data_IF_354059788914
#
_entry.id   IF_354059788914
#
_cell.length_a   1.000
_cell.length_b   1.000
_cell.length_c   1.000
_cell.angle_alpha   90.00
_cell.angle_beta   90.00
_cell.angle_gamma   90.00
#
_symmetry.space_group_name_H-M   'P 1'
#
loop_
_entity.id
_entity.type
_entity.pdbx_description
1 polymer ?
#
# COMPACT_ATOMS: atom_id res chain seq x y z
N UNK A 1 4.52 -17.60 13.78
CA UNK A 1 3.59 -17.00 13.48
C UNK A 1 3.46 -16.29 12.27
N UNK A 2 2.94 -17.27 11.35
CA UNK A 2 3.06 -16.63 9.84
C UNK A 2 2.19 -15.25 9.81
N UNK A 3 3.30 -14.01 9.73
CA UNK A 3 2.05 -12.63 9.29
C UNK A 3 1.51 -13.02 7.85
N UNK A 4 0.20 -12.85 8.03
CA UNK A 4 -0.78 -12.81 6.76
C UNK A 4 -0.31 -11.66 5.51
N UNK A 5 0.38 -10.70 6.57
CA UNK A 5 0.92 -9.30 5.87
C UNK A 5 2.48 -8.94 6.07
N UNK A 6 3.40 -9.20 5.18
CA UNK A 6 4.31 -9.19 5.74
C UNK A 6 4.95 -7.94 5.03
N UNK A 7 4.99 -6.32 5.66
CA UNK A 7 5.47 -5.43 4.52
C UNK A 7 6.56 -5.11 5.39
N UNK A 8 7.52 -6.17 6.13
CA UNK A 8 8.53 -6.03 6.26
C UNK A 8 9.96 -6.46 5.06
N UNK A 9 8.97 -7.20 4.23
CA UNK A 9 10.06 -7.69 3.04
C UNK A 9 11.26 -6.62 2.36
N UNK A 10 11.97 -6.87 1.91
CA UNK A 10 12.97 -6.20 1.48
C UNK A 10 12.52 -5.30 -0.02
N UNK A 11 11.30 -6.28 -0.29
CA UNK A 11 10.86 -5.69 -2.04
C UNK A 11 10.10 -4.43 -1.77
N UNK A 12 10.03 -4.28 -0.27
CA UNK A 12 9.24 -2.61 -0.08
C UNK A 12 10.31 -2.05 0.08
N UNK A 13 11.28 -1.91 0.57
CA UNK A 13 12.83 -1.14 0.77
C UNK A 13 13.00 0.02 -0.06
N UNK A 14 12.71 0.08 -1.26
CA UNK A 14 12.49 0.97 -1.97
C UNK A 14 11.59 1.70 -2.44
N UNK A 15 11.14 3.61 -1.97
CA UNK A 15 10.52 4.20 -1.52
C UNK A 15 9.62 3.68 -2.82
N UNK A 16 10.10 4.04 -3.98
CA UNK A 16 8.83 4.01 -5.09
C UNK A 16 8.15 3.05 -5.29
N UNK A 17 8.35 1.87 -4.87
CA UNK A 17 7.65 0.72 -4.91
C UNK A 17 6.45 0.50 -3.56
N UNK A 18 6.58 1.68 -2.97
CA UNK A 18 5.51 1.76 -1.99
C UNK A 18 4.51 3.14 -2.40
N UNK A 19 4.90 3.77 -3.19
CA UNK A 19 4.48 5.07 -3.85
C UNK A 19 3.73 4.42 -5.04
N UNK A 20 4.29 3.71 -5.71
CA UNK A 20 3.41 2.88 -6.93
C UNK A 20 2.50 1.93 -6.44
N UNK A 21 2.15 1.20 -5.14
CA UNK A 21 1.37 0.04 -4.12
C UNK A 21 0.31 1.30 -3.76
N UNK A 22 0.53 2.69 -3.53
CA UNK A 22 -0.13 3.14 -2.70
C UNK A 22 -1.42 4.20 -3.75
N UNK A 23 -0.57 4.37 -5.06
CA UNK A 23 -0.99 4.89 -5.86
C UNK A 23 -1.85 3.96 -7.00
N UNK A 24 -1.56 2.89 -7.43
CA UNK A 24 -2.53 1.64 -7.74
C UNK A 24 -3.92 1.32 -7.16
N UNK A 25 -3.75 1.52 -5.64
CA UNK A 25 -4.98 1.15 -5.14
C UNK A 25 -5.79 2.42 -5.14
N UNK A 26 -5.59 3.50 -4.74
CA UNK A 26 -6.27 4.54 -4.50
C UNK A 26 -6.99 4.97 -6.37
N UNK A 27 -6.13 4.71 -7.16
CA UNK A 27 -6.28 4.57 -8.88
C UNK A 27 -7.37 3.84 -8.86
N UNK A 28 -7.60 3.02 -8.59
CA UNK A 28 -8.54 1.40 -8.66
C UNK A 28 -9.60 1.95 -8.00
N UNK A 29 -9.81 2.51 -6.70
CA UNK A 29 -10.83 2.89 -6.01
C UNK A 29 -11.52 4.30 -6.54
N UNK A 30 -10.67 4.81 -7.48
CA UNK A 30 -11.34 5.92 -8.02
C UNK A 30 -12.46 5.51 -9.16
N UNK A 31 -11.74 4.40 -9.90
CA UNK A 31 -11.99 3.67 -11.14
C UNK A 31 -13.16 2.94 -10.39
N UNK A 32 -13.73 2.38 -9.65
CA UNK A 32 -14.47 1.85 -9.30
C UNK A 32 -15.91 2.51 -8.57
N UNK A 33 -15.19 3.57 -8.10
CA UNK A 33 -16.24 5.05 -7.93
C UNK A 33 -16.99 5.20 -9.34
N UNK A 34 -16.12 5.65 -10.68
CA UNK A 34 -16.91 6.00 -11.69
C UNK A 34 -17.58 4.85 -12.66
N UNK A 35 -17.55 3.44 -11.92
CA UNK A 35 -18.20 2.54 -12.56
C UNK A 35 -19.70 2.61 -11.90
N UNK A 36 -19.55 2.85 -10.49
CA UNK A 36 -20.90 2.67 -9.77
C UNK A 36 -20.41 1.55 -8.19
N UNK A 37 -19.61 1.06 -8.13
CA UNK A 37 -18.74 0.17 -7.48
C UNK A 37 -18.80 0.73 -5.93
N UNK A 38 -19.43 1.50 -5.46
CA UNK A 38 -18.96 2.41 -4.36
C UNK A 38 -18.53 1.28 -3.08
N UNK A 39 -18.69 0.28 -2.96
CA UNK A 39 -18.41 -0.41 -2.02
C UNK A 39 -16.90 -1.17 -1.85
N UNK A 40 -16.88 -1.23 -3.23
CA UNK A 40 -15.33 -1.44 -3.77
C UNK A 40 -14.42 -0.50 -3.60
N UNK A 41 -15.30 0.50 -4.24
CA UNK A 41 -13.77 1.74 -3.79
C UNK A 41 -13.71 1.76 -2.40
N UNK A 42 -14.23 1.86 -1.73
CA UNK A 42 -13.97 2.13 -0.51
C UNK A 42 -13.01 1.48 0.38
N UNK A 43 -12.92 -0.03 0.10
CA UNK A 43 -12.43 -0.85 0.44
C UNK A 43 -10.83 -0.75 -0.25
N UNK A 44 -11.08 -0.80 -1.49
CA UNK A 44 -9.16 -0.16 -1.74
C UNK A 44 -8.74 1.24 -1.52
N UNK A 45 -9.39 2.48 -1.30
CA UNK A 45 -9.33 3.45 -0.82
C UNK A 45 -8.64 3.22 0.75
N UNK A 46 -9.45 2.69 1.50
CA UNK A 46 -9.21 2.04 2.43
C UNK A 46 -7.82 1.42 2.91
N UNK A 47 -8.21 0.01 1.83
CA UNK A 47 -6.44 -0.88 2.07
C UNK A 47 -5.70 0.26 1.48
N UNK A 48 -5.64 1.00 0.66
CA UNK A 48 -4.46 1.92 0.09
C UNK A 48 -4.06 3.14 1.20
N UNK A 49 -4.86 3.70 1.85
CA UNK A 49 -4.77 4.08 3.26
C UNK A 49 -3.88 3.43 4.21
N UNK A 50 -4.98 2.51 4.45
CA UNK A 50 -3.42 1.68 5.35
C UNK A 50 -2.13 1.24 5.29
N UNK A 51 -2.34 0.91 3.68
CA UNK A 51 -0.80 0.55 3.27
C UNK A 51 -0.13 1.69 3.62
N UNK A 52 -0.40 2.86 2.91
CA UNK A 52 0.20 4.30 3.09
C UNK A 52 0.75 4.84 4.27
N UNK A 53 0.10 4.66 4.59
CA UNK A 53 0.14 4.71 6.63
C UNK A 53 1.26 3.86 7.20
N UNK A 54 1.17 2.20 7.11
CA UNK A 54 1.99 1.59 7.22
C UNK A 54 3.66 1.80 6.99
N UNK A 55 3.26 2.00 5.26
CA UNK A 55 4.82 2.49 4.74
C UNK A 55 5.47 3.66 5.05
N UNK A 56 4.74 4.63 5.41
CA UNK A 56 5.20 5.95 6.43
C UNK A 56 6.02 5.50 7.89
N UNK A 57 4.72 4.31 8.74
CA UNK A 57 5.65 4.22 10.20
C UNK A 57 6.99 3.35 9.97
N UNK A 58 6.76 2.40 8.53
CA UNK A 58 8.12 1.36 9.07
C UNK A 58 8.97 2.60 8.52
N UNK A 59 10.14 1.79 9.33
CA UNK A 59 11.49 1.98 9.04
C UNK A 59 12.38 1.25 8.17
N UNK A 60 12.71 1.91 6.71
CA UNK A 60 13.35 1.01 5.59
C UNK A 60 14.58 0.94 5.75
N UNK A 61 15.32 2.20 6.26
CA UNK A 61 16.50 2.50 5.76
C UNK A 61 17.86 1.65 6.36
N UNK A 62 16.89 0.77 7.24
CA UNK A 62 17.64 -0.40 8.19
C UNK A 62 18.67 -1.25 7.05
N UNK A 63 18.13 -1.57 5.92
CA UNK A 63 18.23 -2.38 4.75
C UNK A 63 19.49 -1.82 3.47
N UNK A 64 19.84 -0.29 3.77
CA UNK A 64 20.89 -0.01 2.68
C UNK A 64 22.35 0.13 3.25
N UNK A 65 22.03 -0.37 4.44
CA UNK A 65 24.06 -0.32 5.12
C UNK A 65 24.42 -1.65 4.78
N UNK A 66 23.99 -2.61 4.18
CA UNK A 66 25.54 -3.52 3.96
C UNK A 66 25.76 -3.69 2.29
#
# INVERSE_FOLDING_TARGET
>A
MRKLIDLYHPFFAPVWIRIVVVVVLVAWGLFELSTGAVLWAIIFIGIGAICAWRFATIDYNAFSDD
#
